data_IF_626944252497
#
_entry.id   IF_626944252497
#
_cell.length_a   1.000
_cell.length_b   1.000
_cell.length_c   1.000
_cell.angle_alpha   90.00
_cell.angle_beta   90.00
_cell.angle_gamma   90.00
#
_symmetry.space_group_name_H-M   'P 1'
#
loop_
_entity.id
_entity.type
_entity.pdbx_description
1 polymer ?
#
# COMPACT_ATOMS: atom_id res chain seq x y z
N UNK A 1 2.06 -40.94 67.97
CA UNK A 1 0.73 -40.91 68.63
C UNK A 1 0.68 -39.68 69.26
N UNK A 2 -0.50 -39.13 69.01
CA UNK A 2 -1.35 -38.13 69.08
C UNK A 2 -0.78 -37.05 70.70
N UNK A 3 -1.19 -35.39 70.48
CA UNK A 3 -1.66 -34.76 71.42
C UNK A 3 -1.59 -33.10 70.42
N UNK A 4 -2.01 -32.34 69.70
CA UNK A 4 -2.74 -31.66 70.31
C UNK A 4 -2.52 -29.94 71.28
N UNK A 5 -2.24 -29.26 70.95
CA UNK A 5 -2.38 -27.86 71.30
C UNK A 5 -3.17 -27.29 70.52
N UNK A 6 -4.47 -27.20 70.63
CA UNK A 6 -5.30 -25.51 70.37
C UNK A 6 -5.33 -24.51 70.43
N UNK A 7 -5.04 -23.75 69.65
CA UNK A 7 -4.91 -22.15 70.25
C UNK A 7 -6.45 -21.87 69.70
N UNK A 8 -7.11 -21.03 70.50
CA UNK A 8 -8.30 -20.57 69.57
C UNK A 8 -7.91 -19.21 70.75
N UNK A 9 -8.81 -18.20 70.27
CA UNK A 9 -8.74 -16.64 70.85
C UNK A 9 -8.01 -15.57 70.18
N UNK A 10 -8.68 -14.64 70.03
CA UNK A 10 -9.34 -14.00 69.36
C UNK A 10 -9.83 -13.15 67.85
N UNK A 11 -10.98 -13.30 67.78
CA UNK A 11 -12.13 -12.48 67.02
C UNK A 11 -11.83 -11.10 66.94
N UNK A 12 -11.55 -10.34 66.61
CA UNK A 12 -11.90 -8.68 66.63
C UNK A 12 -11.74 -8.55 65.36
N UNK A 13 -13.19 -8.26 64.84
CA UNK A 13 -13.82 -7.81 63.49
C UNK A 13 -13.53 -6.24 63.84
N UNK A 14 -12.42 -5.41 63.57
CA UNK A 14 -12.74 -4.33 62.89
C UNK A 14 -13.17 -3.75 61.44
N UNK A 15 -14.36 -4.06 61.31
CA UNK A 15 -15.43 -3.49 60.05
C UNK A 15 -14.92 -1.99 59.48
N UNK A 16 -13.83 -1.81 58.88
CA UNK A 16 -13.67 -0.34 58.47
C UNK A 16 -14.73 -0.42 57.42
N UNK A 17 -16.01 0.24 57.43
CA UNK A 17 -17.20 0.54 56.51
C UNK A 17 -15.94 1.72 55.98
N UNK A 18 -15.62 1.51 54.34
CA UNK A 18 -15.15 2.38 53.81
C UNK A 18 -16.40 3.32 52.99
N UNK A 19 -16.78 4.51 53.32
CA UNK A 19 -17.72 5.21 52.79
C UNK A 19 -17.77 5.20 50.93
N UNK A 20 -18.60 4.37 50.16
CA UNK A 20 -18.42 5.03 48.50
C UNK A 20 -18.38 6.28 48.54
N UNK A 21 -17.16 6.63 48.06
CA UNK A 21 -16.82 8.27 47.57
C UNK A 21 -18.29 7.88 46.41
N UNK A 22 -18.93 9.32 46.56
CA UNK A 22 -19.96 9.67 45.55
C UNK A 22 -19.04 10.25 44.32
N UNK A 23 -18.68 9.89 43.52
CA UNK A 23 -18.73 10.32 42.49
C UNK A 23 -19.61 10.99 41.57
N UNK A 24 -19.73 12.67 41.78
CA UNK A 24 -21.12 12.82 41.13
C UNK A 24 -20.79 12.58 39.51
N UNK A 25 -22.05 12.30 39.18
CA UNK A 25 -22.18 11.86 37.50
C UNK A 25 -22.19 13.29 36.99
N UNK A 26 -21.67 13.80 36.31
CA UNK A 26 -21.93 15.09 35.66
C UNK A 26 -22.43 14.93 34.26
N UNK A 27 -23.59 14.79 34.20
CA UNK A 27 -24.59 14.83 32.48
C UNK A 27 -24.14 15.78 31.62
N UNK A 28 -23.41 15.35 30.91
CA UNK A 28 -22.96 16.11 29.74
C UNK A 28 -24.69 16.72 28.50
N UNK A 29 -25.14 17.63 28.56
CA UNK A 29 -26.37 17.54 27.22
C UNK A 29 -26.07 18.59 26.55
N UNK A 30 -26.14 17.72 25.18
CA UNK A 30 -25.42 17.82 23.96
C UNK A 30 -25.87 18.91 23.61
N UNK A 31 -25.03 19.96 22.92
CA UNK A 31 -25.19 21.40 22.36
C UNK A 31 -25.89 21.30 21.18
N UNK A 32 -27.56 22.34 21.37
CA UNK A 32 -28.09 22.70 20.33
C UNK A 32 -27.31 22.99 19.05
N UNK A 33 -27.24 22.41 17.92
CA UNK A 33 -26.56 23.03 16.54
C UNK A 33 -27.42 24.50 15.88
N UNK A 34 -26.56 25.34 16.61
CA UNK A 34 -27.15 26.60 15.80
C UNK A 34 -26.21 26.87 14.61
N UNK A 35 -27.29 26.83 13.15
CA UNK A 35 -26.94 27.09 12.00
C UNK A 35 -26.56 28.45 11.58
N UNK A 36 -25.10 29.29 11.89
CA UNK A 36 -24.86 30.88 11.13
C UNK A 36 -23.96 30.54 9.63
N UNK A 37 -24.61 30.76 8.46
CA UNK A 37 -23.29 30.90 7.50
C UNK A 37 -22.63 29.80 7.28
N UNK A 38 -23.52 28.75 6.81
CA UNK A 38 -23.18 27.93 5.50
C UNK A 38 -21.60 27.41 5.26
N UNK A 39 -20.58 27.40 5.82
CA UNK A 39 -19.55 26.53 6.06
C UNK A 39 -18.91 25.31 7.29
N UNK A 40 -19.35 24.43 7.05
CA UNK A 40 -18.86 23.29 7.94
C UNK A 40 -17.01 23.27 7.90
N UNK A 41 -16.66 24.03 9.27
CA UNK A 41 -14.72 23.65 9.02
C UNK A 41 -14.55 22.27 10.29
N UNK A 42 -14.31 21.28 9.31
CA UNK A 42 -13.62 20.12 10.12
C UNK A 42 -12.29 19.82 10.45
N UNK A 43 -12.17 20.25 12.00
CA UNK A 43 -11.30 20.46 12.49
C UNK A 43 -10.93 18.76 12.81
N UNK A 44 -9.66 17.88 12.59
CA UNK A 44 -9.39 17.40 13.48
C UNK A 44 -8.87 16.89 14.29
N UNK A 45 -9.32 16.55 15.46
CA UNK A 45 -8.18 16.38 17.29
C UNK A 45 -8.20 14.65 16.86
N UNK A 46 -6.95 14.60 17.54
CA UNK A 46 -6.31 12.70 17.42
C UNK A 46 -7.04 12.19 19.23
N UNK A 47 -8.47 11.49 18.41
CA UNK A 47 -8.19 10.85 19.62
C UNK A 47 -7.40 9.73 20.39
N UNK A 48 -6.60 9.84 21.30
CA UNK A 48 -6.20 8.18 21.58
C UNK A 48 -7.29 7.48 22.44
N UNK A 49 -7.42 6.19 22.01
CA UNK A 49 -8.65 5.71 22.99
C UNK A 49 -7.28 4.37 23.52
N UNK A 50 -7.34 4.28 24.89
CA UNK A 50 -6.42 3.88 25.87
C UNK A 50 -7.41 2.11 25.72
N UNK A 51 -6.70 1.08 25.93
CA UNK A 51 -6.99 -0.18 25.47
C UNK A 51 -6.63 -0.55 27.21
N UNK A 52 -8.02 -1.11 28.02
CA UNK A 52 -7.84 -1.29 29.50
C UNK A 52 -7.24 -2.99 29.63
N UNK A 53 -5.52 -2.56 30.06
CA UNK A 53 -5.50 -3.70 30.74
C UNK A 53 -6.52 -4.61 31.71
N UNK A 54 -6.47 -6.06 31.39
CA UNK A 54 -6.76 -7.11 32.45
C UNK A 54 -7.87 -7.98 31.80
N UNK A 55 -7.58 -9.39 32.47
CA UNK A 55 -6.89 -10.35 33.21
C UNK A 55 -5.85 -11.49 32.52
N UNK A 56 -5.12 -12.03 32.59
CA UNK A 56 -5.05 -13.52 32.23
C UNK A 56 -5.09 -14.34 33.33
N UNK A 57 -5.86 -15.19 33.05
CA UNK A 57 -5.91 -16.31 33.55
C UNK A 57 -5.62 -17.77 33.10
N UNK A 58 -5.65 -18.76 33.03
CA UNK A 58 -4.84 -19.80 32.83
C UNK A 58 -5.58 -20.51 32.49
N UNK A 59 -5.42 -21.16 31.54
CA UNK A 59 -5.76 -22.62 30.75
C UNK A 59 -7.23 -22.91 29.66
N UNK A 60 -7.54 -22.20 28.95
CA UNK A 60 -7.99 -23.39 28.04
C UNK A 60 -7.83 -22.55 26.16
N UNK A 61 -7.46 -23.30 25.53
CA UNK A 61 -7.99 -23.05 23.91
C UNK A 61 -9.11 -23.29 23.88
N UNK A 62 -10.31 -22.44 23.43
CA UNK A 62 -11.46 -22.41 22.15
C UNK A 62 -10.76 -21.97 21.28
N UNK A 63 -10.24 -22.96 20.20
CA UNK A 63 -10.42 -21.99 18.59
C UNK A 63 -11.82 -21.54 18.62
N UNK A 64 -12.16 -20.21 17.44
CA UNK A 64 -12.85 -19.08 16.54
C UNK A 64 -13.49 -17.95 17.89
N UNK A 65 -13.17 -16.71 17.33
CA UNK A 65 -13.93 -15.65 17.11
C UNK A 65 -13.05 -14.98 15.95
N UNK A 66 -14.00 -14.78 14.49
CA UNK A 66 -15.18 -14.66 14.93
C UNK A 66 -15.73 -13.34 15.04
N UNK A 67 -15.30 -12.55 14.72
CA UNK A 67 -15.86 -10.53 14.90
C UNK A 67 -17.26 -10.81 14.08
N UNK A 68 -18.07 -10.86 15.05
CA UNK A 68 -19.53 -10.16 15.02
C UNK A 68 -19.60 -9.20 15.96
N UNK A 69 -20.43 -7.76 15.80
CA UNK A 69 -20.81 -7.22 14.91
C UNK A 69 -20.91 -5.85 15.41
N UNK A 70 -21.70 -4.94 14.73
CA UNK A 70 -22.83 -3.85 14.54
C UNK A 70 -22.31 -3.09 13.29
N UNK A 71 -23.76 -3.26 12.30
CA UNK A 71 -24.83 -2.84 12.65
C UNK A 71 -25.87 -3.75 11.99
N UNK A 72 -27.26 -3.89 12.73
CA UNK A 72 -28.50 -4.61 12.41
C UNK A 72 -29.43 -3.41 11.70
N UNK A 73 -29.99 -3.52 10.86
CA UNK A 73 -31.60 -3.64 10.59
C UNK A 73 -32.13 -4.33 9.75
N UNK A 74 -33.62 -4.49 10.32
CA UNK A 74 -33.82 -5.92 9.46
C UNK A 74 -35.23 -5.08 8.44
N UNK A 75 -35.70 -5.53 7.35
CA UNK A 75 -37.15 -6.17 6.84
C UNK A 75 -37.04 -6.79 5.76
N UNK A 76 -38.60 -7.70 5.35
CA UNK A 76 -38.23 -8.25 4.66
C UNK A 76 -38.70 -8.72 3.01
N UNK A 77 -38.62 -9.51 2.62
CA UNK A 77 -39.36 -9.83 1.60
C UNK A 77 -38.96 -10.54 0.17
N UNK A 78 -39.32 -11.74 -0.29
CA UNK A 78 -39.09 -12.09 -1.69
C UNK A 78 -37.91 -12.08 -2.47
N UNK A 79 -38.14 -13.83 -2.73
CA UNK A 79 -36.99 -14.69 -3.23
C UNK A 79 -36.58 -14.52 -4.79
N UNK A 80 -35.67 -15.06 -5.55
CA UNK A 80 -35.94 -16.70 -5.79
C UNK A 80 -34.22 -17.21 -6.46
N UNK A 81 -34.40 -18.62 -5.83
CA UNK A 81 -33.06 -19.26 -5.97
C UNK A 81 -33.34 -19.32 -7.76
N UNK A 82 -31.57 -19.59 -8.26
CA UNK A 82 -32.16 -20.31 -9.95
C UNK A 82 -30.53 -20.89 -9.37
N UNK A 83 -30.23 -22.12 -9.70
CA UNK A 83 -29.13 -23.00 -9.53
C UNK A 83 -28.78 -23.15 -11.22
N UNK A 84 -27.75 -23.33 -11.28
CA UNK A 84 -26.89 -24.09 -12.78
C UNK A 84 -26.70 -23.17 -13.72
N UNK A 85 -25.58 -23.46 -14.88
CA UNK A 85 -25.32 -24.90 -14.92
C UNK A 85 -23.64 -24.29 -15.71
N UNK A 86 -22.87 -25.39 -15.47
CA UNK A 86 -21.76 -26.21 -15.85
C UNK A 86 -21.77 -25.25 -17.60
N UNK A 87 -19.98 -24.56 -17.61
CA UNK A 87 -19.24 -24.84 -18.96
C UNK A 87 -18.89 -26.73 -19.76
N UNK A 88 -18.90 -25.79 -21.00
CA UNK A 88 -18.53 -26.78 -21.76
C UNK A 88 -16.77 -26.20 -22.32
N UNK A 89 -16.03 -26.86 -21.91
CA UNK A 89 -14.28 -27.19 -22.37
C UNK A 89 -14.37 -27.36 -23.63
N UNK A 90 -12.67 -26.84 -23.93
CA UNK A 90 -11.70 -27.44 -24.76
C UNK A 90 -11.71 -26.44 -26.42
N UNK A 91 -10.65 -26.10 -27.12
CA UNK A 91 -9.72 -26.50 -27.66
C UNK A 91 -8.40 -26.04 -27.73
N UNK A 92 -7.13 -26.48 -27.11
CA UNK A 92 -5.96 -26.44 -27.90
C UNK A 92 -5.16 -27.42 -27.99
N UNK A 93 -4.51 -27.58 -28.86
CA UNK A 93 -3.14 -27.40 -29.58
C UNK A 93 -2.11 -26.89 -30.20
N UNK A 94 -1.33 -26.12 -30.61
CA UNK A 94 -0.15 -25.94 -31.61
C UNK A 94 1.20 -25.34 -31.31
N UNK A 95 1.51 -26.37 -31.47
CA UNK A 95 3.23 -26.80 -30.91
C UNK A 95 4.35 -25.90 -31.73
N UNK A 96 5.52 -25.82 -30.77
CA UNK A 96 6.68 -25.47 -30.64
C UNK A 96 7.48 -25.62 -31.82
N UNK A 97 8.59 -24.91 -32.31
CA UNK A 97 9.46 -25.68 -33.71
C UNK A 97 10.63 -25.03 -33.23
N UNK A 98 11.63 -25.81 -32.96
CA UNK A 98 13.23 -25.63 -32.43
C UNK A 98 13.72 -25.28 -33.95
N UNK A 99 15.07 -24.55 -33.31
CA UNK A 99 15.73 -24.18 -34.72
C UNK A 99 17.70 -25.00 -33.87
N UNK A 100 18.01 -25.95 -34.73
CA UNK A 100 19.30 -26.40 -34.56
C UNK A 100 20.42 -25.43 -34.82
N UNK A 101 21.46 -25.02 -33.91
CA UNK A 101 22.70 -24.23 -34.31
C UNK A 101 23.88 -25.62 -35.22
N UNK A 102 24.68 -25.08 -35.92
CA UNK A 102 26.13 -25.69 -36.40
C UNK A 102 26.36 -25.07 -37.66
N UNK A 103 27.00 -23.80 -37.55
CA UNK A 103 29.06 -24.54 -38.04
C UNK A 103 29.17 -24.05 -39.58
N UNK A 104 29.50 -22.96 -39.73
CA UNK A 104 30.95 -23.73 -41.01
C UNK A 104 31.66 -22.21 -40.85
N UNK A 105 32.91 -22.43 -40.31
CA UNK A 105 33.99 -21.80 -40.08
C UNK A 105 34.80 -21.90 -42.05
N UNK A 106 35.47 -20.67 -41.58
CA UNK A 106 36.86 -20.01 -43.08
C UNK A 106 37.02 -20.09 -44.26
N UNK A 107 37.11 -18.50 -44.43
CA UNK A 107 38.14 -18.39 -45.18
C UNK A 107 38.30 -16.67 -45.46
N UNK A 108 39.54 -16.15 -44.51
CA UNK A 108 40.53 -16.50 -44.65
C UNK A 108 41.87 -15.25 -45.92
N UNK A 109 41.47 -14.42 -45.68
CA UNK A 109 42.67 -13.49 -46.41
C UNK A 109 42.90 -11.82 -46.07
N UNK A 110 44.30 -12.12 -45.11
CA UNK A 110 44.81 -10.43 -44.81
C UNK A 110 45.12 -9.87 -45.81
N UNK A 111 45.28 -8.35 -46.41
CA UNK A 111 46.09 -8.10 -46.94
C UNK A 111 46.42 -6.69 -45.91
N UNK A 112 47.69 -6.49 -45.67
CA UNK A 112 48.58 -5.33 -45.27
C UNK A 112 48.91 -4.38 -46.82
N UNK A 113 48.32 -3.22 -46.10
CA UNK A 113 49.59 -2.45 -46.68
C UNK A 113 49.69 -1.43 -45.95
N UNK A 114 51.17 -0.93 -45.34
CA UNK A 114 51.40 0.43 -45.00
C UNK A 114 52.50 1.43 -46.14
N UNK A 115 51.57 2.51 -46.07
CA UNK A 115 52.53 3.52 -46.26
C UNK A 115 51.39 4.73 -46.50
N UNK A 116 51.25 5.46 -46.08
CA UNK A 116 52.39 6.89 -45.98
C UNK A 116 51.96 8.10 -44.96
N UNK A 117 53.19 8.58 -44.76
CA UNK A 117 53.64 9.93 -43.66
C UNK A 117 53.23 10.87 -44.68
N UNK A 118 52.33 11.78 -43.67
CA UNK A 118 52.55 13.25 -44.07
C UNK A 118 52.34 13.78 -42.54
N UNK A 119 53.26 14.80 -42.08
CA UNK A 119 53.50 15.62 -41.21
C UNK A 119 52.48 16.68 -41.76
N UNK A 120 51.32 16.97 -40.70
CA UNK A 120 50.60 18.16 -40.73
C UNK A 120 50.28 18.83 -39.17
N UNK A 121 51.38 19.55 -38.66
CA UNK A 121 51.24 20.85 -38.26
C UNK A 121 50.17 21.35 -38.37
N UNK A 122 48.91 21.26 -37.82
CA UNK A 122 47.99 21.77 -37.76
C UNK A 122 47.40 21.99 -36.08
N UNK A 123 47.55 23.40 -35.56
CA UNK A 123 46.71 23.67 -34.11
C UNK A 123 46.18 22.15 -33.74
N UNK A 124 46.48 22.39 -32.55
CA UNK A 124 45.73 21.23 -31.27
C UNK A 124 44.60 21.40 -31.25
N UNK A 125 43.28 21.14 -32.08
CA UNK A 125 41.85 21.46 -31.63
C UNK A 125 41.52 19.82 -30.61
N UNK A 126 41.82 20.51 -29.35
CA UNK A 126 41.38 20.16 -28.00
C UNK A 126 40.23 19.62 -28.41
N UNK A 127 40.04 18.64 -28.24
CA UNK A 127 38.56 17.72 -28.20
C UNK A 127 37.88 18.87 -27.44
N UNK A 128 36.87 19.74 -27.16
CA UNK A 128 35.98 20.18 -26.47
C UNK A 128 35.08 18.64 -26.48
N UNK A 129 35.32 18.68 -25.19
CA UNK A 129 34.55 16.98 -25.08
C UNK A 129 32.88 17.38 -24.81
N UNK A 130 32.08 17.23 -25.83
CA UNK A 130 30.46 17.80 -26.08
C UNK A 130 29.91 17.85 -24.27
N UNK A 131 29.93 18.95 -24.17
CA UNK A 131 29.19 19.88 -23.14
C UNK A 131 27.63 18.54 -23.20
N UNK A 132 27.63 17.57 -22.43
CA UNK A 132 26.70 16.73 -22.22
C UNK A 132 26.80 17.01 -20.43
N UNK A 133 26.18 17.70 -20.15
CA UNK A 133 25.37 18.35 -18.81
C UNK A 133 24.16 16.81 -18.98
N UNK A 134 24.69 16.04 -17.66
CA UNK A 134 24.43 15.53 -17.06
C UNK A 134 22.34 15.63 -16.48
N UNK A 135 22.18 15.06 -17.98
CA UNK A 135 20.73 14.43 -17.61
C UNK A 135 21.01 12.76 -16.86
N UNK A 136 21.45 12.95 -15.34
CA UNK A 136 21.65 11.46 -14.94
C UNK A 136 20.69 10.82 -14.93
N UNK A 137 20.48 9.56 -15.78
CA UNK A 137 19.58 8.76 -15.86
C UNK A 137 18.83 8.05 -14.24
N UNK A 138 17.83 8.58 -14.32
CA UNK A 138 16.60 8.33 -13.02
C UNK A 138 17.10 7.15 -12.60
N UNK A 139 17.33 6.10 -13.47
CA UNK A 139 17.94 4.82 -12.52
C UNK A 139 19.53 4.93 -11.65
N UNK A 140 18.72 4.34 -10.51
CA UNK A 140 19.80 4.21 -9.17
C UNK A 140 20.35 5.37 -8.59
N UNK A 141 19.27 6.55 -8.99
CA UNK A 141 19.77 7.75 -8.80
C UNK A 141 19.13 7.49 -6.99
N UNK A 142 19.06 7.53 -5.89
CA UNK A 142 19.10 8.33 -4.65
C UNK A 142 18.42 9.36 -4.21
N UNK A 143 17.16 9.26 -3.24
CA UNK A 143 16.57 10.55 -2.68
C UNK A 143 16.12 10.09 -1.15
N UNK A 144 16.21 10.75 -0.24
CA UNK A 144 15.91 10.98 1.14
C UNK A 144 15.34 12.24 1.54
N UNK A 145 14.53 12.03 2.36
CA UNK A 145 13.96 13.03 3.40
C UNK A 145 13.11 13.13 3.69
N UNK A 146 12.10 14.46 4.30
CA UNK A 146 10.55 14.39 4.27
C UNK A 146 9.80 14.09 3.18
N UNK A 147 9.16 13.73 2.92
CA UNK A 147 7.60 13.25 1.78
C UNK A 147 6.50 14.11 1.48
N UNK A 148 6.63 14.87 0.48
CA UNK A 148 5.14 15.25 0.40
C UNK A 148 4.22 14.28 -0.61
N UNK A 149 3.06 13.76 -0.43
CA UNK A 149 2.15 13.32 -0.91
C UNK A 149 1.32 13.88 -1.83
N UNK A 150 1.31 13.46 -3.12
CA UNK A 150 0.31 13.88 -4.19
C UNK A 150 -0.34 13.59 -4.22
N UNK A 151 -0.87 12.01 -4.34
CA UNK A 151 -1.89 11.28 -4.95
C UNK A 151 -1.48 9.74 -4.23
N UNK A 152 -2.45 8.80 -4.65
CA UNK A 152 -2.28 7.46 -4.45
C UNK A 152 -0.86 6.59 -4.81
N UNK A 153 0.15 7.03 -5.66
CA UNK A 153 1.06 6.81 -6.03
C UNK A 153 2.06 7.59 -6.27
N UNK A 154 1.86 9.01 -6.33
CA UNK A 154 2.99 9.90 -6.38
C UNK A 154 3.38 10.72 -5.24
N UNK A 155 4.30 11.23 -5.03
CA UNK A 155 5.13 12.01 -3.86
C UNK A 155 6.70 12.49 -4.28
N UNK A 156 6.50 13.91 -3.44
CA UNK A 156 7.82 14.94 -3.62
C UNK A 156 8.67 14.15 -2.89
N UNK A 157 10.12 14.10 -2.93
CA UNK A 157 11.12 14.04 -1.86
C UNK A 157 12.51 14.42 -2.38
N UNK A 158 13.08 15.32 -1.60
CA UNK A 158 14.11 15.85 -2.01
C UNK A 158 13.99 16.79 -3.48
N UNK A 159 12.89 17.47 -3.63
CA UNK A 159 12.34 18.29 -4.55
C UNK A 159 11.72 17.49 -5.81
N UNK A 160 12.02 16.10 -6.31
CA UNK A 160 12.06 15.48 -7.10
C UNK A 160 10.52 15.04 -6.80
N UNK A 161 9.60 14.97 -7.96
CA UNK A 161 8.24 14.07 -8.33
C UNK A 161 8.79 12.23 -8.53
N UNK A 162 8.65 11.97 -7.67
CA UNK A 162 8.86 10.46 -7.61
C UNK A 162 7.10 9.72 -8.01
N UNK A 163 7.51 8.61 -8.55
CA UNK A 163 5.97 7.62 -8.82
C UNK A 163 6.30 6.34 -8.21
N UNK A 164 5.83 5.94 -7.62
CA UNK A 164 5.97 4.68 -7.02
C UNK A 164 5.88 3.77 -7.99
N UNK A 165 7.25 2.77 -8.21
CA UNK A 165 7.42 1.61 -9.45
C UNK A 165 6.43 0.45 -9.20
N UNK A 166 5.58 -0.05 -9.54
CA UNK A 166 4.91 -1.33 -9.47
C UNK A 166 3.79 -0.95 -8.89
N UNK A 167 3.16 0.20 -8.39
CA UNK A 167 2.17 0.65 -7.55
C UNK A 167 1.57 1.28 -8.92
N UNK A 168 -0.04 1.35 -9.36
CA UNK A 168 -0.67 2.04 -9.95
C UNK A 168 -2.07 2.44 -9.01
N UNK A 169 -2.27 3.56 -8.61
CA UNK A 169 -3.19 3.93 -7.49
C UNK A 169 -4.55 4.52 -8.54
N UNK A 170 -6.04 4.26 -7.59
CA UNK A 170 -7.03 4.91 -8.44
C UNK A 170 -6.66 5.92 -8.28
N UNK A 171 -7.23 6.68 -9.43
CA UNK A 171 -7.36 8.45 -9.59
C UNK A 171 -7.99 9.15 -8.15
N UNK A 172 -7.66 10.15 -8.13
CA UNK A 172 -8.09 11.11 -6.99
C UNK A 172 -9.03 11.25 -7.22
N UNK A 173 -10.29 11.20 -6.70
CA UNK A 173 -12.00 11.70 -6.50
C UNK A 173 -12.69 10.10 -7.10
N UNK A 174 -11.94 8.87 -8.00
CA UNK A 174 -12.20 8.09 -8.12
C UNK A 174 -12.75 7.39 -7.29
N UNK A 175 -14.29 6.65 -7.67
CA UNK A 175 -15.20 5.34 -6.68
C UNK A 175 -15.18 4.64 -7.20
N UNK A 176 -15.11 3.53 -6.18
CA UNK A 176 -15.27 1.99 -6.93
C UNK A 176 -16.48 1.56 -5.14
N UNK A 177 -16.42 0.13 -5.23
CA UNK A 177 -17.50 0.08 -4.75
C UNK A 177 -17.23 -1.35 -3.53
N UNK A 178 -17.55 -1.36 -2.62
CA UNK A 178 -17.39 -2.55 -2.25
C UNK A 178 -18.18 -3.91 -2.57
N UNK A 179 -18.47 -4.84 -1.48
CA UNK A 179 -19.11 -6.29 -1.72
C UNK A 179 -20.82 -6.16 -1.53
N UNK A 180 -21.02 -4.89 -0.88
CA UNK A 180 -22.48 -4.54 -0.82
C UNK A 180 -22.90 -3.58 -1.77
N UNK A 181 -21.82 -2.84 -2.88
CA UNK A 181 -22.42 -2.06 -3.56
C UNK A 181 -22.29 -0.82 -3.38
N UNK A 182 -21.56 -0.87 -2.17
CA UNK A 182 -21.89 0.81 -2.05
C UNK A 182 -20.44 1.21 -2.44
N UNK A 183 -20.56 2.74 -2.99
CA UNK A 183 -19.49 3.37 -3.95
C UNK A 183 -18.38 4.33 -2.29
N UNK A 184 -17.45 4.21 -2.60
CA UNK A 184 -16.37 4.85 -1.80
C UNK A 184 -15.29 5.47 -2.58
N UNK A 185 -14.44 6.30 -1.70
CA UNK A 185 -13.70 7.46 -2.63
C UNK A 185 -12.23 6.56 -2.21
N UNK A 186 -12.26 5.33 -3.28
CA UNK A 186 -10.99 4.93 -3.67
C UNK A 186 -9.40 5.79 -3.66
N UNK A 187 -9.80 6.34 -4.75
CA UNK A 187 -8.08 7.09 -5.13
C UNK A 187 -7.65 8.09 -3.81
N UNK A 188 -8.28 8.61 -2.94
CA UNK A 188 -8.40 9.37 -1.87
C UNK A 188 -8.04 8.68 -0.64
N UNK A 189 -8.80 7.47 -0.36
CA UNK A 189 -7.93 6.28 0.63
C UNK A 189 -6.77 5.91 0.38
N UNK A 190 -6.29 5.79 -0.66
CA UNK A 190 -5.22 5.31 -1.13
C UNK A 190 -4.34 6.47 -1.07
N UNK A 191 -4.25 7.90 -1.41
CA UNK A 191 -3.45 8.94 -1.24
C UNK A 191 -3.62 8.96 0.35
N UNK A 192 -4.15 8.69 0.93
CA UNK A 192 -4.38 9.11 2.69
C UNK A 192 -3.64 8.21 3.31
N UNK A 193 -3.44 6.57 2.65
CA UNK A 193 -2.80 5.83 3.12
C UNK A 193 -1.27 5.55 3.04
N UNK A 194 -0.77 6.25 1.81
CA UNK A 194 0.45 7.07 1.16
C UNK A 194 0.98 8.11 2.05
N UNK A 195 -0.14 8.81 2.78
CA UNK A 195 0.26 10.22 4.02
C UNK A 195 0.46 9.54 5.34
N UNK A 196 -0.28 8.70 5.55
CA UNK A 196 0.58 7.40 7.02
C UNK A 196 0.90 6.84 7.22
N UNK A 197 1.69 6.00 5.92
CA UNK A 197 2.63 5.57 5.62
C UNK A 197 4.03 6.31 5.98
N UNK A 198 3.93 7.72 5.25
CA UNK A 198 5.70 8.22 5.38
C UNK A 198 5.52 9.54 6.46
N UNK A 199 4.18 9.33 7.44
CA UNK A 199 3.77 10.90 8.02
C UNK A 199 5.22 10.84 9.27
N UNK A 200 5.78 9.21 9.79
CA UNK A 200 6.53 9.16 10.69
C UNK A 200 7.70 9.04 10.92
N UNK A 201 8.56 9.01 9.40
CA UNK A 201 9.92 9.22 9.12
C UNK A 201 10.61 9.42 7.83
N UNK A 202 11.50 9.97 7.81
CA UNK A 202 11.80 10.38 6.20
C UNK A 202 11.50 8.88 5.58
N UNK A 203 11.66 9.23 3.90
CA UNK A 203 11.43 8.19 3.04
C UNK A 203 12.77 8.22 2.52
N UNK A 204 13.28 6.96 1.69
CA UNK A 204 14.57 7.03 0.76
C UNK A 204 13.90 6.29 -0.13
N UNK A 205 14.51 6.41 -0.73
CA UNK A 205 13.84 6.33 -3.04
C UNK A 205 15.21 5.87 -3.91
N UNK A 206 14.82 4.77 -4.34
CA UNK A 206 15.83 4.51 -5.34
C UNK A 206 14.87 4.41 -6.88
N UNK A 207 15.32 5.69 -7.59
CA UNK A 207 15.13 5.57 -8.90
C UNK A 207 15.11 4.41 -9.71
N UNK A 208 14.32 3.97 -10.78
CA UNK A 208 14.36 2.69 -11.33
C UNK A 208 14.37 3.16 -12.76
N UNK A 209 13.57 4.60 -13.52
CA UNK A 209 13.89 4.89 -14.59
C UNK A 209 12.63 5.95 -14.35
N UNK A 210 12.57 6.28 -15.81
CA UNK A 210 11.41 7.64 -16.54
C UNK A 210 10.15 7.11 -16.05
N UNK A 211 9.00 7.52 -15.62
CA UNK A 211 7.86 7.72 -15.13
C UNK A 211 7.13 9.31 -15.88
N UNK A 212 5.82 8.62 -16.68
CA UNK A 212 5.11 9.93 -17.00
C UNK A 212 4.73 11.27 -15.48
N UNK A 213 5.02 12.11 -15.87
CA UNK A 213 5.08 13.05 -14.88
C UNK A 213 6.19 13.23 -13.58
N UNK A 214 7.13 11.69 -14.27
CA UNK A 214 8.84 12.17 -13.09
C UNK A 214 9.45 10.73 -13.24
N UNK A 215 9.96 11.02 -12.07
CA UNK A 215 11.05 9.48 -12.04
C UNK A 215 9.95 8.43 -11.19
N UNK A 216 10.44 6.94 -12.00
CA UNK A 216 9.81 6.18 -11.38
C UNK A 216 10.81 5.70 -10.02
N UNK A 217 10.35 5.17 -8.97
CA UNK A 217 11.45 4.68 -7.68
C UNK A 217 10.45 3.81 -7.08
N UNK A 218 11.28 2.67 -6.20
CA UNK A 218 10.97 2.39 -5.01
C UNK A 218 11.35 2.93 -4.13
N UNK A 219 10.26 3.64 -3.14
CA UNK A 219 10.06 3.73 -1.89
C UNK A 219 10.00 3.28 -0.65
N UNK A 220 10.50 3.18 0.17
CA UNK A 220 10.44 2.94 1.73
C UNK A 220 10.83 3.83 3.15
N UNK A 221 10.22 3.76 3.90
CA UNK A 221 10.01 3.60 5.12
C UNK A 221 10.29 2.70 6.21
N UNK A 222 11.85 2.78 6.43
CA UNK A 222 11.99 1.77 7.40
C UNK A 222 12.47 0.81 6.59
N UNK A 223 11.93 -0.58 7.22
CA UNK A 223 12.24 -1.93 5.78
C UNK A 223 10.29 -1.67 4.93
N UNK A 224 9.71 -0.81 5.57
CA UNK A 224 8.50 -1.22 4.50
C UNK A 224 8.54 -0.66 3.44
N UNK A 225 8.26 -1.40 2.07
CA UNK A 225 7.87 -1.02 0.78
C UNK A 225 6.58 -0.04 0.49
N UNK A 226 6.74 1.05 0.10
CA UNK A 226 5.03 2.24 -0.08
C UNK A 226 4.62 1.01 -1.04
N UNK A 227 4.75 1.26 -2.20
CA UNK A 227 4.26 0.99 -3.38
C UNK A 227 3.61 -0.60 -2.94
N UNK A 228 4.39 -1.73 -2.75
CA UNK A 228 4.49 -2.65 -1.83
C UNK A 228 2.93 -2.66 -1.20
N UNK A 229 3.47 -2.34 0.05
CA UNK A 229 2.39 -1.88 0.76
C UNK A 229 0.98 -1.64 0.21
N UNK A 230 0.87 -0.44 -0.78
CA UNK A 230 -0.80 -0.18 -1.21
C UNK A 230 -1.25 -1.43 -1.70
N UNK A 231 -0.30 -1.95 -3.09
CA UNK A 231 -0.70 -3.47 -3.47
C UNK A 231 -1.79 -4.46 -2.63
N UNK A 232 -0.28 -4.77 -1.75
CA UNK A 232 -0.83 -5.26 -1.04
C UNK A 232 -2.16 -5.32 0.05
N UNK A 233 -2.31 -3.85 0.42
CA UNK A 233 -3.70 -3.79 0.90
C UNK A 233 -4.59 -3.27 -0.06
N UNK A 234 -4.75 -3.37 -1.22
CA UNK A 234 -5.74 -3.34 -2.57
C UNK A 234 -5.79 -1.99 -2.46
N UNK A 235 -5.15 -1.25 -2.44
CA UNK A 235 -5.43 0.49 -2.87
C UNK A 235 -4.46 1.07 -3.84
N UNK A 236 -3.73 0.06 -4.40
CA UNK A 236 -3.30 -0.08 -5.68
C UNK A 236 -3.18 -1.22 -6.43
N UNK A 237 -2.70 -1.35 -7.54
CA UNK A 237 -2.96 -2.03 -8.71
C UNK A 237 -1.83 -2.42 -9.34
N UNK A 238 -1.35 -3.58 -9.85
CA UNK A 238 0.14 -3.44 -11.02
C UNK A 238 -0.23 -3.50 -11.92
N UNK A 239 0.52 -2.28 -12.66
CA UNK A 239 0.52 -1.71 -14.01
C UNK A 239 0.38 -3.08 -15.14
N UNK A 240 -0.17 -3.09 -16.21
CA UNK A 240 0.53 -3.95 -17.08
C UNK A 240 1.21 -3.68 -17.92
N UNK A 241 1.61 -2.74 -18.26
CA UNK A 241 2.56 -1.83 -19.33
C UNK A 241 4.28 -1.43 -18.53
N UNK A 242 4.42 -2.50 -17.26
CA UNK A 242 5.84 -1.76 -16.86
C UNK A 242 5.81 -3.03 -16.02
N UNK A 243 7.23 -3.55 -15.57
CA UNK A 243 7.70 -3.85 -14.88
C UNK A 243 6.81 -5.07 -13.82
N UNK A 244 6.54 -6.01 -13.68
CA UNK A 244 5.03 -6.23 -12.46
C UNK A 244 6.31 -7.03 -11.84
N UNK A 245 6.72 -6.05 -10.68
CA UNK A 245 7.55 -6.59 -9.34
C UNK A 245 6.52 -6.90 -8.08
N UNK A 246 5.05 -6.76 -7.68
CA UNK A 246 4.27 -6.73 -6.83
C UNK A 246 3.04 -8.05 -7.11
N UNK A 247 3.15 -8.59 -8.18
CA UNK A 247 1.75 -9.63 -8.78
C UNK A 247 1.50 -10.82 -7.76
N UNK A 248 2.20 -10.78 -6.71
CA UNK A 248 2.14 -11.74 -5.33
C UNK A 248 1.17 -11.15 -4.75
N UNK A 249 1.80 -10.20 -4.31
CA UNK A 249 0.98 -9.13 -3.01
C UNK A 249 -0.44 -8.55 -3.89
N UNK A 250 -0.53 -8.40 -5.03
CA UNK A 250 -2.00 -8.06 -5.74
C UNK A 250 -2.90 -9.37 -5.45
N UNK A 251 -2.37 -10.61 -6.01
CA UNK A 251 -2.47 -12.04 -6.28
C UNK A 251 -3.30 -12.21 -4.53
N UNK A 252 -2.69 -11.92 -3.48
CA UNK A 252 -2.78 -11.56 -2.40
C UNK A 252 -4.28 -10.85 -2.04
N UNK A 253 -4.29 -9.75 -2.29
CA UNK A 253 -4.92 -8.44 -1.43
C UNK A 253 -6.27 -9.06 -3.03
N UNK A 254 -6.47 -9.45 -3.67
CA UNK A 254 -6.93 -10.12 -4.41
C UNK A 254 -7.93 -11.51 -3.70
N UNK A 255 -7.26 -12.37 -3.58
CA UNK A 255 -7.93 -13.51 -2.91
C UNK A 255 -8.45 -13.20 -1.65
N UNK A 256 -8.04 -11.98 -0.87
CA UNK A 256 -8.08 -11.65 0.67
C UNK A 256 -9.23 -10.73 0.42
N UNK A 257 -10.04 -10.49 -1.06
CA UNK A 257 -11.23 -9.12 -1.56
C UNK A 257 -10.60 -7.76 -0.31
N UNK A 258 -9.54 -6.83 -0.55
CA UNK A 258 -8.99 -6.39 -0.37
C UNK A 258 -9.20 -4.88 -0.70
N UNK A 259 -9.51 -3.68 -0.59
CA UNK A 259 -9.57 -2.99 -0.87
C UNK A 259 -10.32 -2.39 -1.99
N UNK A 260 -10.02 -2.20 -3.48
CA UNK A 260 -10.36 -2.11 -4.72
C UNK A 260 -11.18 -4.10 -5.14
N UNK A 261 -10.88 -4.76 -4.60
CA UNK A 261 -10.48 -6.09 -4.56
C UNK A 261 -11.86 -6.43 -3.84
N UNK A 262 -12.56 -5.48 -3.05
CA UNK A 262 -13.77 -5.59 -2.50
C UNK A 262 -14.67 -5.74 -3.17
N UNK A 263 -15.27 -5.22 -4.49
CA UNK A 263 -16.16 -5.58 -5.15
C UNK A 263 -16.04 -4.46 -6.37
N UNK A 264 -16.87 -3.78 -7.30
CA UNK A 264 -16.18 -3.43 -8.72
C UNK A 264 -15.50 -1.95 -8.88
N UNK A 265 -14.45 -1.84 -9.40
CA UNK A 265 -13.91 -0.77 -9.53
C UNK A 265 -13.00 -1.11 -11.21
N UNK A 266 -13.13 0.12 -11.86
CA UNK A 266 -12.16 0.47 -12.97
C UNK A 266 -10.77 0.65 -12.77
N UNK A 267 -10.21 -0.03 -13.51
CA UNK A 267 -8.35 0.40 -13.02
C UNK A 267 -8.09 1.75 -13.62
N UNK A 268 -6.95 1.89 -12.58
CA UNK A 268 -6.30 3.38 -12.98
C UNK A 268 -6.49 3.78 -14.83
N UNK A 269 -5.87 2.92 -15.15
CA UNK A 269 -5.72 3.19 -16.70
C UNK A 269 -6.80 3.49 -17.23
N UNK A 270 -7.97 2.51 -17.09
CA UNK A 270 -9.23 2.61 -17.54
C UNK A 270 -9.77 3.98 -17.53
N UNK A 271 -9.56 4.12 -16.04
CA UNK A 271 -9.98 5.65 -14.97
C UNK A 271 -9.23 6.89 -15.96
N UNK A 272 -7.99 6.58 -16.59
CA UNK A 272 -7.52 8.12 -17.26
C UNK A 272 -7.82 7.66 -18.85
N UNK A 273 -8.62 7.04 -19.48
CA UNK A 273 -8.81 6.83 -20.76
C UNK A 273 -10.06 7.20 -21.30
N UNK A 274 -10.70 7.29 -20.04
CA UNK A 274 -12.62 7.69 -19.86
C UNK A 274 -12.65 9.30 -19.32
N UNK A 275 -11.55 9.85 -19.64
CA UNK A 275 -11.25 11.33 -19.18
C UNK A 275 -11.81 12.17 -20.98
#
# INVERSE_FOLDING_TARGET
MNSSLRTSFLVSALFLTAAPALAQTTIYVPSQTQRFGGTTLYSPQPQSYGVPLGYFQQGQIPATAGQTGYYGQVQPGFGQTQQGTVAPNVVLPGQARSIPADDLMTQGRARTDSSNTSRATGPTIVPTAPAQSERREPRGRRFAGPAKVIDGNTLIVAGEVLVLNGADAPELGQVCSDLKGFGWNCGDRSRDRLINLVSTHPVTCSGVGAAQGGTAATCRVGQTDLGRQLVLEGLAVVPRTVAPVYLAEEASARSAQRGVWAGKFKSPWEARAGK
#
